data_IF_270291683913
#
_entry.id   IF_270291683913
#
_cell.length_a   1.000
_cell.length_b   1.000
_cell.length_c   1.000
_cell.angle_alpha   90.00
_cell.angle_beta   90.00
_cell.angle_gamma   90.00
#
_symmetry.space_group_name_H-M   'P 1'
#
loop_
_entity.id
_entity.type
_entity.pdbx_description
1 polymer ?
#
# COMPACT_ATOMS: atom_id res chain seq x y z
N UNK A 1 18.25 18.21 -27.27
CA UNK A 1 19.10 17.80 -26.33
C UNK A 1 19.53 16.29 -26.95
N UNK A 2 20.50 15.96 -27.43
CA UNK A 2 21.26 15.08 -27.67
C UNK A 2 21.54 13.88 -26.06
N UNK A 3 20.70 12.79 -25.86
CA UNK A 3 21.37 12.00 -24.66
C UNK A 3 22.28 11.55 -25.11
N UNK A 4 23.86 11.85 -24.87
CA UNK A 4 24.90 11.00 -24.77
C UNK A 4 25.23 9.68 -23.80
N UNK A 5 24.85 8.56 -24.60
CA UNK A 5 24.72 7.49 -23.96
C UNK A 5 26.40 7.45 -23.07
N UNK A 6 26.29 7.95 -22.15
CA UNK A 6 28.08 7.72 -21.34
C UNK A 6 27.65 6.13 -20.94
N UNK A 7 29.08 5.11 -20.48
CA UNK A 7 29.44 3.83 -20.07
C UNK A 7 28.70 3.56 -18.69
N UNK A 8 29.17 4.78 -17.80
CA UNK A 8 27.77 5.03 -16.83
C UNK A 8 26.20 4.47 -16.60
N UNK A 9 25.86 5.00 -17.56
CA UNK A 9 23.79 5.58 -17.85
C UNK A 9 23.80 4.15 -18.50
N UNK A 10 24.66 3.40 -19.46
CA UNK A 10 24.63 1.87 -20.06
C UNK A 10 24.75 1.00 -18.93
N UNK A 11 25.63 0.89 -17.94
CA UNK A 11 25.84 0.40 -16.95
C UNK A 11 24.42 0.26 -15.88
N UNK A 12 24.37 1.81 -15.61
CA UNK A 12 23.42 1.59 -14.38
C UNK A 12 22.12 0.97 -14.95
N UNK A 13 21.57 1.55 -16.31
CA UNK A 13 20.39 0.68 -16.97
C UNK A 13 20.64 -0.51 -16.95
N UNK A 14 21.32 -1.15 -16.99
CA UNK A 14 21.66 -2.97 -17.05
C UNK A 14 21.58 -3.40 -15.63
N UNK A 15 21.82 -2.52 -14.55
CA UNK A 15 21.92 -2.72 -13.63
C UNK A 15 20.01 -2.99 -12.98
N UNK A 16 19.28 -1.33 -13.62
CA UNK A 16 18.17 -1.38 -13.61
C UNK A 16 17.23 -2.89 -13.72
N UNK A 17 17.88 -3.14 -15.12
CA UNK A 17 17.02 -4.12 -15.54
C UNK A 17 17.34 -5.35 -15.00
N UNK A 18 18.41 -5.44 -14.52
CA UNK A 18 19.17 -6.66 -13.91
C UNK A 18 18.06 -7.17 -12.49
N UNK A 19 17.55 -5.99 -11.69
CA UNK A 19 17.60 -5.56 -10.49
C UNK A 19 15.55 -6.12 -10.68
N UNK A 20 14.95 -5.26 -11.82
CA UNK A 20 13.86 -5.85 -12.40
C UNK A 20 13.58 -7.70 -12.70
N UNK A 21 14.74 -8.06 -13.28
CA UNK A 21 14.22 -9.03 -13.73
C UNK A 21 14.22 -9.94 -12.16
N UNK A 22 15.47 -9.81 -11.47
CA UNK A 22 15.93 -10.34 -10.50
C UNK A 22 14.14 -10.34 -9.34
N UNK A 23 13.28 -9.22 -9.20
CA UNK A 23 12.60 -9.42 -8.33
C UNK A 23 10.96 -9.70 -9.01
N UNK A 24 11.49 -9.84 -10.02
CA UNK A 24 9.82 -10.62 -11.12
C UNK A 24 10.08 -12.15 -11.09
N UNK A 25 10.85 -12.94 -11.13
CA UNK A 25 11.78 -14.03 -10.94
C UNK A 25 11.65 -14.60 -9.54
N UNK A 26 11.68 -13.75 -8.80
CA UNK A 26 11.66 -14.04 -7.19
C UNK A 26 12.66 -15.10 -6.72
N UNK A 27 13.76 -15.11 -7.32
CA UNK A 27 14.79 -16.02 -7.29
C UNK A 27 15.38 -16.18 -5.59
N UNK A 28 15.48 -14.35 -5.47
CA UNK A 28 15.51 -14.29 -3.95
C UNK A 28 14.82 -13.33 -3.14
N UNK A 29 14.77 -13.34 -1.73
CA UNK A 29 13.57 -12.19 -1.37
C UNK A 29 13.86 -11.22 -1.68
N UNK A 30 12.93 -10.54 -1.61
CA UNK A 30 13.33 -8.67 -1.97
C UNK A 30 14.23 -7.97 -1.14
N UNK A 31 14.59 -8.30 -0.18
CA UNK A 31 15.57 -7.85 1.03
C UNK A 31 17.05 -8.16 0.69
N UNK A 32 16.84 -9.76 0.19
CA UNK A 32 18.30 -9.68 -0.42
C UNK A 32 18.95 -9.32 -1.80
N UNK A 33 17.45 -9.27 -2.67
CA UNK A 33 17.98 -8.52 -4.02
C UNK A 33 18.09 -6.94 -3.65
N UNK A 34 17.66 -5.70 -2.88
CA UNK A 34 18.27 -5.00 -2.43
C UNK A 34 19.36 -4.96 -2.33
N UNK A 35 19.79 -6.16 -1.27
CA UNK A 35 20.88 -5.47 -1.02
C UNK A 35 22.09 -5.93 -1.59
N UNK A 36 21.78 -7.09 -2.73
CA UNK A 36 22.75 -7.31 -3.78
C UNK A 36 22.72 -5.98 -4.63
N UNK A 37 21.94 -5.26 -4.91
CA UNK A 37 21.79 -3.85 -5.90
C UNK A 37 22.75 -3.04 -5.30
N UNK A 38 22.85 -2.84 -4.07
CA UNK A 38 23.01 -2.10 -3.35
C UNK A 38 24.83 -1.90 -3.03
N UNK A 39 25.02 -3.59 -2.97
CA UNK A 39 26.61 -3.88 -2.43
C UNK A 39 26.83 -4.12 -3.79
N UNK A 40 26.43 -3.84 -5.04
CA UNK A 40 27.25 -4.09 -6.36
C UNK A 40 27.31 -2.77 -6.65
N UNK A 41 26.33 -1.59 -6.18
CA UNK A 41 26.37 -0.17 -6.36
C UNK A 41 27.81 0.40 -5.80
N UNK A 42 27.42 -0.01 -4.80
CA UNK A 42 28.80 0.77 -3.55
C UNK A 42 30.29 0.23 -4.59
N UNK A 43 30.57 -1.07 -4.45
CA UNK A 43 31.35 -1.92 -4.82
C UNK A 43 32.08 -1.18 -6.65
N UNK A 44 30.67 -0.47 -7.96
CA UNK A 44 31.46 -0.02 -8.41
C UNK A 44 31.61 1.94 -8.09
N UNK A 45 32.06 1.93 -6.82
CA UNK A 45 32.16 3.40 -6.66
C UNK A 45 31.31 3.93 -7.14
N UNK A 46 29.79 3.80 -7.51
CA UNK A 46 28.89 5.06 -7.49
C UNK A 46 28.14 5.46 -6.45
N UNK A 47 28.21 5.02 -4.84
CA UNK A 47 27.99 5.53 -3.81
C UNK A 47 28.78 5.42 -3.01
N UNK A 48 29.21 6.65 -2.35
CA UNK A 48 30.03 6.74 -1.07
C UNK A 48 29.30 5.81 -0.06
N UNK A 49 30.53 4.88 0.75
CA UNK A 49 29.62 4.64 2.76
C UNK A 49 27.99 5.47 3.12
N UNK A 50 28.34 6.73 2.96
CA UNK A 50 27.42 7.58 3.62
C UNK A 50 26.37 7.74 2.71
N UNK A 51 26.25 7.34 1.57
CA UNK A 51 25.15 7.51 0.54
C UNK A 51 24.75 5.61 0.91
N UNK A 52 25.38 5.03 0.66
CA UNK A 52 24.89 3.47 0.67
C UNK A 52 24.54 3.20 1.65
N UNK A 53 24.61 3.82 2.85
CA UNK A 53 23.90 3.95 4.36
C UNK A 53 22.97 4.45 5.15
N UNK A 54 22.49 5.89 3.53
CA UNK A 54 21.79 6.85 4.20
C UNK A 54 20.14 6.44 4.09
N UNK A 55 20.14 5.20 3.21
CA UNK A 55 18.60 4.69 3.57
C UNK A 55 17.92 4.06 4.73
N UNK A 56 19.05 3.64 5.58
CA UNK A 56 18.50 3.10 6.62
C UNK A 56 18.31 4.05 7.96
N UNK A 57 19.05 5.35 7.96
CA UNK A 57 18.82 6.32 8.65
C UNK A 57 17.76 7.48 7.98
N UNK A 58 16.91 7.18 6.97
CA UNK A 58 16.14 8.09 5.91
C UNK A 58 14.48 8.12 6.93
N UNK A 59 14.21 9.74 7.48
CA UNK A 59 12.91 9.72 8.47
C UNK A 59 11.90 8.67 7.63
N UNK A 60 11.45 8.39 6.77
CA UNK A 60 10.55 7.88 6.14
C UNK A 60 10.80 6.92 6.40
N UNK A 61 11.70 6.10 6.55
CA UNK A 61 11.86 4.60 6.77
C UNK A 61 11.66 4.20 8.23
N UNK A 62 12.08 5.35 9.27
CA UNK A 62 11.95 4.89 10.70
C UNK A 62 10.67 5.62 10.87
N UNK A 63 9.80 6.40 10.50
CA UNK A 63 8.58 6.20 10.33
C UNK A 63 7.69 5.27 10.15
N UNK A 64 7.93 4.38 9.02
CA UNK A 64 7.13 3.63 8.52
C UNK A 64 7.25 2.30 9.40
N UNK A 65 8.53 2.14 10.35
CA UNK A 65 8.92 1.41 11.11
C UNK A 65 8.16 1.00 12.82
N UNK A 66 7.56 2.67 13.10
CA UNK A 66 6.76 2.90 14.68
C UNK A 66 5.26 3.08 13.66
N UNK A 67 5.43 2.87 12.34
CA UNK A 67 3.75 2.77 12.37
C UNK A 67 3.47 1.15 11.94
N UNK A 68 3.87 0.39 11.48
CA UNK A 68 4.20 -0.97 11.78
C UNK A 68 4.26 -1.66 13.62
N UNK A 69 4.70 -0.84 14.13
CA UNK A 69 4.32 -1.01 15.60
C UNK A 69 3.06 -0.69 16.39
N UNK A 70 2.67 0.43 16.10
CA UNK A 70 1.26 1.15 16.08
C UNK A 70 0.25 0.17 15.60
N UNK A 71 0.61 -0.27 14.11
CA UNK A 71 -0.51 -0.72 13.74
C UNK A 71 -0.82 -2.33 14.30
N UNK A 72 0.51 -2.51 14.77
CA UNK A 72 0.78 -4.02 15.64
C UNK A 72 -0.09 -3.85 16.47
N UNK A 73 0.01 -2.30 17.79
CA UNK A 73 -1.02 -2.38 18.52
C UNK A 73 -2.46 -2.50 18.67
N UNK A 74 -2.70 -1.75 17.67
CA UNK A 74 -3.80 -1.44 17.23
C UNK A 74 -4.82 -2.76 16.74
N UNK A 75 -4.08 -3.84 16.57
CA UNK A 75 -4.37 -5.39 15.57
C UNK A 75 -4.91 -5.81 17.42
N UNK A 76 -3.94 -5.75 18.46
CA UNK A 76 -3.68 -6.43 19.23
C UNK A 76 -5.08 -5.80 20.76
N UNK A 77 -5.61 -4.97 20.28
CA UNK A 77 -6.65 -4.06 20.98
C UNK A 77 -8.64 -3.98 20.65
N UNK A 78 -8.57 -5.12 19.65
CA UNK A 78 -9.34 -5.31 18.98
C UNK A 78 -10.33 -4.06 18.52
N UNK A 79 -9.72 -3.12 18.58
CA UNK A 79 -10.60 -1.91 18.32
C UNK A 79 -11.31 -1.91 16.68
N UNK A 80 -10.65 -2.66 16.00
CA UNK A 80 -10.91 -3.11 14.31
C UNK A 80 -12.12 -4.22 14.70
N UNK A 81 -12.13 -5.23 15.57
CA UNK A 81 -13.22 -5.93 15.61
C UNK A 81 -14.32 -5.44 16.11
N UNK A 82 -14.83 -4.18 17.06
CA UNK A 82 -15.58 -3.23 17.62
C UNK A 82 -16.68 -2.55 16.13
N UNK A 83 -15.63 -1.61 15.03
CA UNK A 83 -15.76 -1.30 14.28
C UNK A 83 -17.07 -2.67 12.75
N UNK A 84 -16.46 -3.74 13.29
CA UNK A 84 -16.16 -4.82 12.57
C UNK A 84 -18.30 -5.39 12.88
N UNK A 85 -18.06 -4.91 14.67
CA UNK A 85 -19.45 -5.59 15.16
C UNK A 85 -20.41 -4.32 14.67
N UNK A 86 -20.28 -3.07 14.29
CA UNK A 86 -21.04 -1.82 14.30
C UNK A 86 -21.47 -2.46 12.33
N UNK A 87 -20.38 -2.48 12.02
CA UNK A 87 -20.75 -2.61 10.02
C UNK A 87 -21.82 -3.51 10.32
N UNK A 88 -21.30 -4.71 10.67
CA UNK A 88 -22.31 -5.92 10.81
C UNK A 88 -23.88 -5.76 11.15
N UNK A 89 -24.39 -5.18 12.00
CA UNK A 89 -25.80 -4.55 12.40
C UNK A 89 -26.24 -3.50 11.25
N UNK A 90 -24.99 -2.65 10.30
CA UNK A 90 -26.15 -2.30 9.30
C UNK A 90 -26.01 -3.27 8.15
N UNK A 91 -25.10 -3.95 7.73
CA UNK A 91 -25.18 -5.01 6.54
C UNK A 91 -26.61 -5.75 6.79
N UNK A 92 -27.36 -6.03 8.19
CA UNK A 92 -28.52 -6.96 8.18
C UNK A 92 -29.46 -6.38 7.48
N UNK A 93 -29.98 -5.01 7.34
CA UNK A 93 -30.55 -4.17 6.40
C UNK A 93 -30.95 -4.32 4.81
N UNK A 94 -29.60 -4.55 4.14
CA UNK A 94 -29.62 -4.44 2.78
C UNK A 94 -27.82 -5.14 2.65
N UNK A 95 -27.70 -6.22 1.13
CA UNK A 95 -26.76 -6.14 1.00
C UNK A 95 -25.51 -5.55 -0.05
N UNK A 96 -26.61 -4.89 -0.39
CA UNK A 96 -25.50 -3.29 -1.22
C UNK A 96 -25.21 -2.38 -0.10
N UNK A 97 -26.06 -2.05 0.93
CA UNK A 97 -25.38 -1.24 1.97
C UNK A 97 -24.57 -2.01 2.93
N UNK A 98 -24.54 -2.83 2.98
CA UNK A 98 -23.66 -4.08 4.33
C UNK A 98 -22.57 -3.99 3.25
N UNK A 99 -22.30 -3.86 2.19
CA UNK A 99 -21.27 -4.44 1.33
C UNK A 99 -20.51 -2.79 1.18
N UNK A 100 -21.25 -1.61 0.95
CA UNK A 100 -20.89 -0.02 0.94
C UNK A 100 -20.33 -0.13 2.05
N UNK A 101 -20.92 0.11 3.29
CA UNK A 101 -20.42 0.78 4.47
C UNK A 101 -19.50 -0.17 5.06
N UNK A 102 -18.55 -1.36 4.90
CA UNK A 102 -17.94 -2.42 5.08
C UNK A 102 -16.43 -1.98 4.03
N UNK A 103 -16.81 -2.44 2.95
CA UNK A 103 -15.92 -1.39 1.79
C UNK A 103 -14.84 -0.04 2.07
N UNK A 104 -16.17 1.01 2.51
CA UNK A 104 -15.50 2.26 3.16
C UNK A 104 -14.90 2.69 4.58
N UNK A 105 -15.34 1.56 5.45
CA UNK A 105 -14.97 1.52 6.48
C UNK A 105 -13.54 0.79 6.92
N UNK A 106 -13.25 -0.37 6.00
CA UNK A 106 -12.01 -0.56 5.20
C UNK A 106 -11.24 0.46 4.49
N UNK A 107 -11.47 1.21 3.91
CA UNK A 107 -10.80 2.39 3.12
C UNK A 107 -10.54 3.51 3.90
N UNK A 108 -11.34 4.24 4.96
CA UNK A 108 -11.00 4.83 6.11
C UNK A 108 -10.40 4.41 6.91
N UNK A 109 -10.33 3.48 7.60
CA UNK A 109 -8.98 2.32 8.50
C UNK A 109 -7.66 1.98 7.78
N UNK A 110 -7.82 2.08 6.72
CA UNK A 110 -6.48 2.09 5.42
C UNK A 110 -5.98 3.13 5.79
N UNK A 111 -6.55 4.61 5.88
CA UNK A 111 -6.26 5.90 6.00
C UNK A 111 -5.25 5.81 6.84
N UNK A 112 -5.30 5.19 7.79
CA UNK A 112 -4.40 5.05 9.45
C UNK A 112 -3.11 3.82 9.67
N UNK A 113 -3.64 3.14 9.20
CA UNK A 113 -3.22 1.47 9.33
C UNK A 113 -2.48 0.89 8.16
N UNK A 114 -1.81 0.59 8.37
CA UNK A 114 -0.82 -0.45 7.30
C UNK A 114 -2.34 -1.35 6.11
N UNK A 115 -2.19 -1.02 5.20
CA UNK A 115 -3.10 -1.83 4.18
C UNK A 115 -3.13 -3.68 4.63
N UNK A 116 -1.78 -3.78 4.75
CA UNK A 116 -1.43 -5.68 4.69
C UNK A 116 -2.18 -6.01 5.86
N UNK A 117 -2.31 -5.33 6.86
CA UNK A 117 -2.44 -5.45 8.47
C UNK A 117 -4.33 -5.10 8.52
N UNK A 118 -4.97 -4.39 7.58
CA UNK A 118 -5.83 -4.46 7.60
C UNK A 118 -6.59 -4.91 6.84
N UNK A 119 -6.30 -6.22 5.50
CA UNK A 119 -6.63 -6.60 5.36
C UNK A 119 -6.51 -8.05 5.53
N UNK A 120 -5.76 -8.25 6.50
CA UNK A 120 -5.21 -9.26 7.51
C UNK A 120 -6.53 -9.54 8.36
N UNK A 121 -6.72 -8.65 8.96
CA UNK A 121 -7.58 -8.40 9.94
C UNK A 121 -9.23 -8.62 9.42
N UNK A 122 -9.70 -8.04 8.32
CA UNK A 122 -10.90 -7.99 7.77
C UNK A 122 -11.26 -9.24 6.97
N UNK A 123 -9.97 -9.78 6.72
CA UNK A 123 -9.86 -11.18 5.51
C UNK A 123 -11.52 -12.47 6.36
N UNK A 124 -10.85 -12.95 7.43
CA UNK A 124 -11.88 -14.05 8.15
C UNK A 124 -13.29 -12.95 7.95
N UNK A 125 -13.97 -11.54 8.21
CA UNK A 125 -15.25 -11.19 8.28
C UNK A 125 -15.31 -11.30 6.38
N UNK A 126 -14.74 -10.92 5.30
CA UNK A 126 -15.12 -10.80 4.18
C UNK A 126 -15.50 -12.48 3.55
N UNK A 127 -14.62 -13.64 4.31
CA UNK A 127 -15.27 -14.93 4.19
C UNK A 127 -16.62 -15.37 4.61
N UNK A 128 -16.90 -14.92 6.26
CA UNK A 128 -18.01 -14.99 6.49
C UNK A 128 -19.11 -14.34 6.18
N UNK A 129 -18.71 -13.01 5.59
CA UNK A 129 -19.89 -12.09 4.39
C UNK A 129 -20.02 -12.75 3.63
N UNK A 130 -19.26 -13.01 2.90
CA UNK A 130 -19.47 -14.03 1.45
C UNK A 130 -20.16 -15.11 1.55
N UNK A 131 -19.68 -16.40 3.06
CA UNK A 131 -20.75 -17.43 3.52
C UNK A 131 -22.21 -17.06 3.25
N UNK A 132 -22.60 -15.68 3.96
CA UNK A 132 -24.10 -15.16 4.91
C UNK A 132 -24.52 -14.71 3.18
N UNK A 133 -24.09 -14.06 2.11
CA UNK A 133 -24.50 -14.08 1.27
C UNK A 133 -24.90 -14.81 -0.06
N UNK A 134 -24.00 -15.97 0.21
CA UNK A 134 -23.95 -17.10 -0.59
C UNK A 134 -23.05 -16.45 -2.05
N UNK A 135 -22.16 -16.16 -1.67
CA UNK A 135 -21.29 -15.62 -2.72
C UNK A 135 -20.10 -15.89 -2.32
N UNK A 136 -19.65 -16.23 -3.62
CA UNK A 136 -17.87 -16.16 -3.70
C UNK A 136 -17.05 -15.60 -2.93
N UNK A 137 -15.80 -15.96 -2.17
CA UNK A 137 -15.14 -15.48 -1.63
C UNK A 137 -14.47 -14.92 -2.11
N UNK A 138 -13.70 -14.72 -3.30
CA UNK A 138 -13.32 -13.77 -4.55
C UNK A 138 -14.14 -12.47 -4.29
N UNK A 139 -14.73 -12.63 -4.63
CA UNK A 139 -16.52 -10.95 -4.42
C UNK A 139 -16.19 -10.12 -3.31
N UNK A 140 -15.93 -11.03 -2.25
CA UNK A 140 -15.16 -10.03 -1.34
C UNK A 140 -14.33 -10.14 -1.04
N UNK A 141 -13.16 -11.10 -1.33
CA UNK A 141 -11.72 -10.75 -1.07
C UNK A 141 -11.05 -9.57 -1.42
N UNK A 142 -11.15 -9.70 -2.93
CA UNK A 142 -10.79 -8.66 -4.16
C UNK A 142 -10.91 -7.32 -3.75
N UNK A 143 -12.31 -6.69 -3.61
CA UNK A 143 -12.67 -5.72 -3.18
C UNK A 143 -12.43 -5.16 -1.65
N UNK A 144 -12.15 -6.27 -0.81
CA UNK A 144 -11.14 -6.01 0.67
C UNK A 144 -9.81 -5.37 0.49
N UNK A 145 -9.25 -6.15 -0.42
CA UNK A 145 -7.99 -5.68 -0.91
C UNK A 145 -7.67 -4.16 -1.88
N UNK A 146 -8.95 -3.75 -2.66
CA UNK A 146 -9.01 -2.63 -3.32
C UNK A 146 -8.95 -1.47 -2.49
N UNK A 147 -10.51 -1.63 -2.04
CA UNK A 147 -10.47 -0.49 -0.64
C UNK A 147 -9.56 -0.66 0.42
N UNK A 148 -8.66 -1.06 0.48
CA UNK A 148 -7.58 -1.13 1.40
C UNK A 148 -6.82 0.10 0.85
N UNK A 149 -5.88 -0.81 -0.58
CA UNK A 149 -5.46 0.29 -1.24
C UNK A 149 -5.79 1.34 -1.62
N UNK A 150 -7.17 1.97 -2.08
CA UNK A 150 -7.65 2.95 -2.47
C UNK A 150 -7.80 3.83 -0.82
N UNK A 151 -8.39 3.42 0.19
CA UNK A 151 -8.11 4.14 1.30
C UNK A 151 -6.25 4.58 1.64
N UNK A 152 -5.33 3.57 1.39
CA UNK A 152 -4.09 4.26 1.53
C UNK A 152 -3.36 5.25 1.10
N UNK A 153 -4.41 5.83 -0.14
CA UNK A 153 -3.98 7.30 -0.96
C UNK A 153 -4.58 7.92 0.11
N UNK A 154 -5.61 8.22 0.93
CA UNK A 154 -6.21 9.50 1.31
C UNK A 154 -5.14 10.08 2.06
N UNK A 155 -4.34 9.51 3.08
CA UNK A 155 -3.45 10.19 3.78
C UNK A 155 -1.86 9.95 3.41
N UNK A 156 -0.52 10.69 3.60
CA UNK A 156 0.70 10.71 3.59
C UNK A 156 1.05 9.46 4.73
N UNK A 157 0.29 9.03 5.41
CA UNK A 157 0.89 7.30 6.10
C UNK A 157 -0.25 6.76 5.85
N UNK A 158 -0.86 6.67 4.93
CA UNK A 158 -2.16 5.68 4.90
C UNK A 158 -1.32 3.96 3.72
N UNK A 159 -0.09 4.49 3.42
CA UNK A 159 0.95 3.93 2.46
C UNK A 159 2.31 4.01 2.46
N UNK A 160 3.27 3.32 2.94
CA UNK A 160 4.98 3.89 2.76
C UNK A 160 5.25 4.26 0.88
N UNK A 161 4.87 4.03 0.24
CA UNK A 161 4.92 4.85 -0.98
C UNK A 161 4.80 6.55 -0.57
N UNK A 162 3.82 6.82 -0.29
CA UNK A 162 3.40 7.80 0.25
C UNK A 162 4.56 8.31 0.69
N UNK A 163 5.18 7.84 2.05
CA UNK A 163 5.93 8.41 3.07
C UNK A 163 7.37 8.64 1.83
N UNK A 164 7.66 7.65 1.23
CA UNK A 164 8.94 7.31 0.04
C UNK A 164 8.98 8.28 -0.52
N UNK A 165 8.02 8.57 -1.22
CA UNK A 165 7.70 9.47 -2.55
C UNK A 165 8.07 11.38 -1.98
N UNK A 166 7.40 11.48 -0.29
CA UNK A 166 7.73 12.71 0.28
C UNK A 166 8.94 12.69 0.46
N UNK A 167 9.90 11.56 1.06
CA UNK A 167 11.10 12.06 1.69
C UNK A 167 11.95 12.03 0.27
N UNK A 168 11.96 12.09 -0.53
CA UNK A 168 12.55 12.04 -2.05
C UNK A 168 12.26 13.73 -2.62
N UNK A 169 10.97 13.53 -2.63
CA UNK A 169 10.47 15.31 -2.81
C UNK A 169 10.94 16.65 -2.14
N UNK A 170 11.17 16.27 -0.76
CA UNK A 170 11.89 17.20 0.38
C UNK A 170 13.59 17.62 -0.13
N UNK A 171 13.64 16.77 -1.10
CA UNK A 171 15.30 16.76 -1.68
C UNK A 171 15.36 17.65 -2.57
N UNK A 172 14.13 18.39 -3.35
CA UNK A 172 14.38 19.18 -4.01
C UNK A 172 14.31 20.66 -3.54
N UNK A 173 15.25 21.48 -4.12
CA UNK A 173 15.53 22.71 -3.27
C UNK A 173 14.18 23.59 -3.55
N UNK A 174 13.97 24.32 -2.30
CA UNK A 174 12.81 25.13 -2.14
C UNK A 174 11.65 24.81 -2.18
N UNK A 175 11.35 23.16 -1.85
CA UNK A 175 10.04 22.63 -1.60
C UNK A 175 9.74 21.74 -0.25
N UNK A 176 8.43 22.33 0.41
CA UNK A 176 8.41 21.96 1.47
C UNK A 176 7.40 20.86 1.85
N UNK A 177 8.10 20.02 2.50
CA UNK A 177 7.34 18.41 2.99
C UNK A 177 6.12 18.61 3.07
N UNK A 178 5.51 17.40 1.99
CA UNK A 178 3.71 17.31 2.35
C UNK A 178 3.24 16.39 3.59
N UNK A 179 2.41 17.73 3.70
CA UNK A 179 1.28 17.17 4.94
C UNK A 179 0.75 16.20 4.72
N UNK A 180 0.25 15.72 6.28
CA UNK A 180 -0.66 14.51 6.11
C UNK A 180 -1.66 14.12 5.23
N UNK A 181 -2.70 14.95 4.56
CA UNK A 181 -3.86 15.13 4.31
C UNK A 181 -3.89 16.00 2.87
N UNK A 182 -2.62 15.75 2.46
CA UNK A 182 -1.45 16.43 0.79
C UNK A 182 -2.47 15.68 0.15
N UNK A 183 -2.95 14.26 -0.08
CA UNK A 183 -3.11 13.46 -0.80
C UNK A 183 -4.62 12.84 -0.33
N UNK A 184 -5.30 13.72 0.52
CA UNK A 184 -6.87 14.00 0.90
C UNK A 184 -7.63 14.15 -0.57
N UNK A 185 -6.73 15.29 -1.57
CA UNK A 185 -7.95 15.98 -2.20
C UNK A 185 -8.40 15.00 -3.71
N UNK A 186 -7.22 14.19 -4.40
CA UNK A 186 -7.04 13.15 -5.11
C UNK A 186 -7.36 11.78 -4.93
N UNK A 187 -7.34 11.41 -3.36
CA UNK A 187 -7.40 10.30 -3.01
C UNK A 187 -8.94 9.69 -2.56
N UNK A 188 -9.46 11.19 -2.28
CA UNK A 188 -11.03 10.62 -1.86
C UNK A 188 -11.80 10.65 -3.29
N UNK A 189 -11.64 11.64 -4.29
CA UNK A 189 -11.95 11.48 -5.19
C UNK A 189 -11.55 9.87 -6.27
N UNK A 190 -10.76 9.19 -6.12
CA UNK A 190 -9.71 7.72 -6.01
C UNK A 190 -11.00 7.12 -5.30
N UNK A 191 -10.91 7.02 -4.03
CA UNK A 191 -11.81 6.34 -3.22
C UNK A 191 -13.01 5.95 -3.57
N UNK A 192 -14.03 7.51 -3.74
CA UNK A 192 -15.51 7.49 -4.66
C UNK A 192 -15.43 6.79 -5.84
N UNK A 193 -15.12 6.94 -6.66
CA UNK A 193 -14.51 6.46 -8.17
C UNK A 193 -14.67 4.95 -7.50
N UNK A 194 -13.24 4.69 -6.83
CA UNK A 194 -13.10 3.12 -6.87
C UNK A 194 -14.53 2.40 -5.81
N UNK A 195 -14.39 2.82 -5.27
CA UNK A 195 -15.60 1.90 -4.28
C UNK A 195 -16.93 2.07 -5.25
N UNK A 196 -17.34 2.95 -6.13
CA UNK A 196 -18.67 3.02 -7.26
C UNK A 196 -18.01 1.38 -7.78
N UNK A 197 -17.08 1.74 -8.36
CA UNK A 197 -16.64 0.44 -9.77
C UNK A 197 -17.03 -1.09 -8.43
N UNK A 198 -16.02 -0.81 -7.63
CA UNK A 198 -15.95 -2.33 -7.14
C UNK A 198 -17.60 -2.78 -6.74
N UNK A 199 -18.43 -1.97 -6.30
CA UNK A 199 -19.63 -1.80 -5.56
C UNK A 199 -20.70 -2.61 -6.63
N UNK A 200 -20.15 -1.61 -7.87
CA UNK A 200 -21.23 -2.01 -9.10
C UNK A 200 -20.68 -3.04 -10.38
N UNK A 201 -19.80 -2.75 -10.52
CA UNK A 201 -18.98 -3.27 -11.32
C UNK A 201 -17.83 -4.07 -11.46
N UNK A 202 -17.07 -4.61 -10.58
CA UNK A 202 -16.40 -5.49 -10.44
C UNK A 202 -17.09 -7.27 -9.55
N UNK A 203 -18.25 -6.80 -8.90
CA UNK A 203 -19.34 -7.90 -9.04
C UNK A 203 -19.56 -9.13 -10.50
N UNK A 204 -19.93 -8.06 -11.41
CA UNK A 204 -20.11 -8.64 -12.84
C UNK A 204 -18.97 -9.04 -13.36
N UNK A 205 -17.72 -8.80 -13.25
CA UNK A 205 -16.30 -9.19 -13.62
C UNK A 205 -15.81 -10.14 -13.29
N UNK A 206 -15.55 -9.79 -11.55
CA UNK A 206 -14.99 -11.15 -10.93
C UNK A 206 -15.42 -12.70 -10.72
N UNK A 207 -14.33 -13.65 -11.04
CA UNK A 207 -14.51 -14.85 -11.71
C UNK A 207 -14.84 -15.45 -9.86
N UNK A 208 -16.10 -16.71 -9.97
CA UNK A 208 -16.68 -17.53 -9.10
C UNK A 208 -15.97 -17.97 -8.36
N UNK A 209 -14.91 -17.84 -7.90
CA UNK A 209 -13.90 -19.14 -7.09
C UNK A 209 -13.73 -18.90 -5.38
#
# INVERSE_FOLDING_TARGET
MKLVMTPDIILVMVLLLFGFFMFVTEMFSIDVTAMILLTILFMLGYLTPSEALSGFSNPAVITIAFLFIISRALQKTRILEYLIVRVRRLADKSILIGRAVYLFTIGVASAVVNNTAIVAIFMPVSIRLAQKYKMSPSKMLIPLSYSAILGGTLTLVGTSTNLLVNSIYVKVPGVEPMGMFEFFKYGAILMVVGLLYILFIAPMILPSR
#
